data_IF_614965741521
#
_entry.id   IF_614965741521
#
_cell.length_a   1.000
_cell.length_b   1.000
_cell.length_c   1.000
_cell.angle_alpha   90.00
_cell.angle_beta   90.00
_cell.angle_gamma   90.00
#
_symmetry.space_group_name_H-M   'P 1'
#
loop_
_entity.id
_entity.type
_entity.pdbx_description
1 polymer ?
#
# COMPACT_ATOMS: atom_id res chain seq x y z
N UNK A 1 9.74 0.94 -7.45
CA UNK A 1 10.09 0.38 -6.13
C UNK A 1 10.70 1.24 -5.06
N UNK A 2 11.94 1.80 -5.19
CA UNK A 2 12.43 2.65 -3.97
C UNK A 2 11.42 3.75 -3.60
N UNK A 3 10.81 4.08 -4.17
CA UNK A 3 9.78 5.49 -4.50
C UNK A 3 8.59 4.54 -2.79
N UNK A 4 7.97 3.66 -3.40
CA UNK A 4 7.13 3.02 -2.66
C UNK A 4 7.55 2.43 -1.24
N UNK A 5 8.50 2.28 -1.29
CA UNK A 5 9.20 1.37 0.02
C UNK A 5 9.22 3.06 0.96
N UNK A 6 9.94 3.97 0.20
CA UNK A 6 10.08 5.04 1.72
C UNK A 6 8.34 5.61 2.01
N UNK A 7 7.83 5.31 0.64
CA UNK A 7 6.10 5.97 1.42
C UNK A 7 5.51 5.34 2.49
N UNK A 8 5.61 4.06 2.13
CA UNK A 8 4.75 2.79 2.81
C UNK A 8 5.57 2.93 4.46
N UNK A 9 6.92 2.93 4.85
CA UNK A 9 7.86 3.24 5.73
C UNK A 9 7.24 4.81 5.81
N UNK A 10 7.13 5.75 5.84
CA UNK A 10 6.49 7.12 5.69
C UNK A 10 5.45 6.88 6.61
N UNK A 11 4.54 6.79 5.51
CA UNK A 11 3.08 5.99 6.32
C UNK A 11 2.71 5.21 7.39
N UNK A 12 3.71 4.35 7.63
CA UNK A 12 3.65 3.47 9.06
C UNK A 12 4.53 4.41 9.57
N UNK A 13 4.86 5.00 10.20
CA UNK A 13 6.08 6.12 10.95
C UNK A 13 5.03 6.60 11.65
N UNK A 14 4.64 7.76 11.18
CA UNK A 14 3.47 8.87 11.23
C UNK A 14 2.36 8.39 11.73
N UNK A 15 1.60 6.65 10.76
CA UNK A 15 0.58 6.53 11.94
C UNK A 15 1.00 6.19 13.08
N UNK A 16 2.03 5.44 13.45
CA UNK A 16 2.38 4.76 14.64
C UNK A 16 2.76 5.86 15.52
N UNK A 17 3.50 7.32 14.89
CA UNK A 17 3.15 8.40 16.43
C UNK A 17 1.89 8.92 16.80
N UNK A 18 0.71 9.10 15.55
CA UNK A 18 -0.71 9.27 16.04
C UNK A 18 -1.21 8.14 16.70
N UNK A 19 -1.32 7.12 16.87
CA UNK A 19 -1.81 5.72 17.27
C UNK A 19 -0.88 5.52 18.55
N UNK A 20 0.40 5.36 18.58
CA UNK A 20 1.03 4.84 19.72
C UNK A 20 0.97 5.59 20.81
N UNK A 21 0.69 6.76 21.41
CA UNK A 21 0.18 6.53 22.58
C UNK A 21 -1.06 6.25 23.83
N UNK A 22 -1.69 5.78 22.65
CA UNK A 22 -2.99 4.53 23.35
C UNK A 22 -2.31 2.75 23.17
N UNK A 23 -1.25 2.51 22.54
CA UNK A 23 -0.65 1.44 22.38
C UNK A 23 0.10 0.92 23.91
N UNK A 24 -0.28 -0.31 24.36
CA UNK A 24 0.75 -0.49 25.56
C UNK A 24 1.93 -0.96 25.15
N UNK A 25 3.50 -0.61 26.14
CA UNK A 25 4.34 -0.92 26.00
C UNK A 25 4.64 -2.00 25.78
N UNK A 26 3.60 -3.36 26.16
CA UNK A 26 3.93 -4.62 26.00
C UNK A 26 3.35 -4.92 24.39
N UNK A 27 2.12 -3.98 23.74
CA UNK A 27 1.59 -4.66 22.53
C UNK A 27 2.38 -3.37 21.66
N UNK A 28 2.90 -2.75 21.77
CA UNK A 28 3.63 -2.01 20.65
C UNK A 28 4.97 -2.16 20.40
N UNK A 29 5.35 -3.35 20.53
CA UNK A 29 7.03 -4.52 19.74
C UNK A 29 6.24 -5.05 18.87
N UNK A 30 4.80 -5.91 19.19
CA UNK A 30 4.32 -6.91 18.35
C UNK A 30 3.93 -6.04 17.56
N UNK A 31 2.85 -5.05 17.91
CA UNK A 31 2.52 -4.14 16.51
C UNK A 31 3.44 -3.53 15.45
N UNK A 32 4.09 -3.26 16.11
CA UNK A 32 5.68 -2.72 15.24
C UNK A 32 6.19 -3.82 14.04
N UNK A 33 6.79 -4.85 15.04
CA UNK A 33 6.86 -6.36 14.29
C UNK A 33 5.49 -6.46 13.04
N UNK A 34 4.68 -6.57 13.62
CA UNK A 34 4.04 -6.68 12.63
C UNK A 34 3.09 -5.79 11.06
N UNK A 35 3.56 -4.64 11.62
CA UNK A 35 3.28 -3.60 10.61
C UNK A 35 4.42 -3.82 9.73
N UNK A 36 5.59 -4.02 10.06
CA UNK A 36 6.77 -4.65 9.37
C UNK A 36 6.84 -5.03 8.17
N UNK A 37 6.57 -6.69 8.95
CA UNK A 37 5.83 -7.66 8.12
C UNK A 37 4.92 -7.03 6.67
N UNK A 38 3.89 -6.45 7.26
CA UNK A 38 2.82 -5.63 5.95
C UNK A 38 3.78 -4.84 5.31
N UNK A 39 4.61 -4.38 5.71
CA UNK A 39 5.20 -3.23 4.56
C UNK A 39 6.20 -4.37 3.68
N UNK A 40 6.79 -5.22 3.89
CA UNK A 40 7.27 -6.25 3.48
C UNK A 40 6.17 -6.89 2.18
N UNK A 41 5.41 -7.35 2.76
CA UNK A 41 4.36 -7.68 2.33
C UNK A 41 3.99 -7.06 1.02
N UNK A 42 3.91 -5.71 0.98
CA UNK A 42 2.96 -4.88 -0.19
C UNK A 42 3.97 -4.84 -0.76
N UNK A 43 5.12 -4.10 -0.85
CA UNK A 43 6.18 -3.83 -1.56
C UNK A 43 6.38 -5.39 -2.30
N UNK A 44 6.20 -6.60 -2.04
CA UNK A 44 5.78 -7.16 -3.40
C UNK A 44 4.84 -7.09 -3.46
N UNK A 45 3.73 -6.92 -3.40
CA UNK A 45 2.38 -6.87 -3.83
C UNK A 45 2.82 -5.55 -5.40
N UNK A 46 2.99 -4.67 -4.55
CA UNK A 46 3.44 -3.32 -5.66
C UNK A 46 4.65 -4.03 -6.70
N UNK A 47 5.46 -4.85 -6.16
CA UNK A 47 5.86 -5.40 -7.43
C UNK A 47 5.68 -6.79 -8.71
N UNK A 48 4.43 -7.14 -7.79
CA UNK A 48 3.76 -8.21 -8.92
C UNK A 48 2.88 -6.91 -9.75
N UNK A 49 2.40 -6.05 -9.24
CA UNK A 49 1.48 -4.80 -10.65
C UNK A 49 2.63 -4.43 -11.21
N UNK A 50 3.87 -4.15 -10.78
CA UNK A 50 4.86 -3.48 -11.93
C UNK A 50 5.14 -4.37 -12.77
N UNK A 51 5.83 -6.09 -12.62
CA UNK A 51 6.04 -6.76 -13.30
C UNK A 51 5.12 -7.22 -14.30
N UNK A 52 3.66 -6.94 -13.96
CA UNK A 52 2.56 -7.22 -14.73
C UNK A 52 2.72 -5.70 -15.74
N UNK A 53 2.63 -5.03 -15.05
CA UNK A 53 3.03 -3.84 -16.34
C UNK A 53 3.80 -3.95 -16.99
N UNK A 54 4.83 -4.32 -16.46
CA UNK A 54 5.93 -3.99 -17.91
C UNK A 54 5.37 -4.98 -18.71
N UNK A 55 4.99 -6.05 -18.64
CA UNK A 55 4.41 -6.77 -19.54
C UNK A 55 3.37 -6.24 -20.75
N UNK A 56 2.53 -5.69 -19.94
CA UNK A 56 1.59 -5.03 -20.80
C UNK A 56 2.59 -3.66 -21.94
N UNK A 57 3.07 -3.43 -21.23
CA UNK A 57 3.58 -2.18 -21.81
C UNK A 57 4.90 -2.72 -22.72
N UNK A 58 5.56 -3.78 -22.72
CA UNK A 58 6.27 -4.36 -23.82
C UNK A 58 5.50 -5.29 -24.75
N UNK A 59 4.32 -5.44 -24.51
CA UNK A 59 3.34 -6.27 -25.25
C UNK A 59 2.93 -5.15 -26.39
N UNK A 60 2.62 -3.76 -25.70
CA UNK A 60 1.88 -2.93 -26.33
C UNK A 60 -0.22 -2.68 -26.29
N UNK A 61 0.07 -3.89 -25.31
CA UNK A 61 -1.56 -4.38 -25.21
C UNK A 61 -2.36 -3.44 -24.45
N UNK A 62 -3.39 -3.49 -24.10
CA UNK A 62 -4.36 -2.89 -23.11
C UNK A 62 -4.63 -3.47 -21.72
N UNK A 63 -4.43 -3.20 -20.84
CA UNK A 63 -5.00 -3.90 -19.59
C UNK A 63 -6.43 -5.15 -20.06
N UNK A 64 -6.41 -6.41 -19.41
CA UNK A 64 -7.28 -7.31 -19.26
C UNK A 64 -7.87 -7.52 -18.00
N UNK A 65 -8.83 -8.71 -17.67
CA UNK A 65 -9.59 -9.22 -16.90
C UNK A 65 -8.41 -10.38 -15.91
N UNK A 66 -8.39 -11.01 -16.92
CA UNK A 66 -7.13 -11.81 -16.53
C UNK A 66 -5.65 -11.28 -16.13
N UNK A 67 -5.12 -10.45 -16.61
CA UNK A 67 -4.01 -9.89 -15.90
C UNK A 67 -4.52 -9.37 -14.27
N UNK A 68 -4.92 -8.88 -13.99
CA UNK A 68 -5.65 -8.44 -12.94
C UNK A 68 -5.82 -9.61 -11.82
N UNK A 69 -6.19 -11.22 -12.52
CA UNK A 69 -6.76 -12.09 -11.75
C UNK A 69 -5.32 -13.03 -11.67
N UNK A 70 -4.15 -13.16 -12.49
CA UNK A 70 -3.02 -13.30 -12.05
C UNK A 70 -2.47 -12.56 -11.32
N UNK A 71 -2.21 -11.34 -10.82
CA UNK A 71 -2.11 -10.38 -9.79
C UNK A 71 -2.59 -10.85 -8.58
N UNK A 72 -4.12 -11.01 -8.76
CA UNK A 72 -4.13 -11.65 -6.97
C UNK A 72 -4.07 -12.82 -7.55
N UNK A 73 -3.89 -13.85 -7.44
CA UNK A 73 -3.30 -15.60 -7.74
C UNK A 73 -1.99 -15.08 -6.68
N UNK A 74 -1.21 -14.34 -7.83
CA UNK A 74 -0.15 -14.41 -6.44
C UNK A 74 -0.29 -13.13 -5.28
N UNK A 75 -0.94 -12.37 -4.90
CA UNK A 75 -1.28 -11.62 -3.41
C UNK A 75 -1.75 -12.72 -2.28
N UNK A 76 -2.50 -13.72 -2.92
CA UNK A 76 -2.81 -14.38 -2.04
C UNK A 76 -1.54 -15.26 -1.82
N UNK A 77 -0.68 -16.12 -2.37
CA UNK A 77 0.61 -16.50 -1.72
C UNK A 77 1.24 -15.53 -0.85
N UNK A 78 1.33 -14.29 -0.86
CA UNK A 78 1.81 -13.21 -0.09
C UNK A 78 1.44 -13.16 1.18
N UNK A 79 -0.10 -13.59 0.80
CA UNK A 79 -0.93 -13.30 2.50
C UNK A 79 -0.17 -14.91 3.13
N UNK A 80 -0.42 -16.00 2.78
CA UNK A 80 0.15 -16.93 2.99
C UNK A 80 1.68 -17.06 4.03
N UNK A 81 2.49 -16.28 3.17
CA UNK A 81 4.55 -15.97 3.46
C UNK A 81 3.98 -14.61 4.42
N UNK A 82 3.24 -14.03 4.63
CA UNK A 82 2.53 -12.95 5.96
C UNK A 82 2.33 -13.75 7.03
N UNK A 83 1.33 -14.79 6.63
CA UNK A 83 1.00 -15.52 7.70
C UNK A 83 2.29 -16.52 8.65
N UNK A 84 3.48 -16.43 7.58
CA UNK A 84 4.79 -17.38 7.99
C UNK A 84 5.33 -16.50 8.82
N UNK A 85 5.35 -15.22 8.11
CA UNK A 85 6.48 -14.25 8.64
C UNK A 85 6.06 -13.32 10.12
N UNK A 86 5.07 -14.01 10.29
CA UNK A 86 4.32 -13.53 12.14
C UNK A 86 3.89 -14.62 13.04
N UNK A 87 4.27 -15.90 12.82
CA UNK A 87 3.67 -16.69 13.30
C UNK A 87 4.68 -17.42 14.60
N UNK A 88 5.61 -16.36 14.80
CA UNK A 88 6.12 -16.10 16.64
C UNK A 88 5.64 -14.96 17.10
N UNK A 89 4.86 -14.04 16.34
CA UNK A 89 3.98 -13.26 17.39
C UNK A 89 3.06 -13.65 17.87
N UNK A 90 2.12 -12.97 19.04
CA UNK A 90 0.92 -13.53 19.45
C UNK A 90 -0.11 -13.26 18.95
N UNK A 91 -0.28 -13.12 17.43
CA UNK A 91 -1.06 -12.54 16.73
C UNK A 91 -1.61 -13.42 15.36
N UNK A 92 -2.92 -14.00 15.12
CA UNK A 92 -3.02 -14.53 14.02
C UNK A 92 -4.22 -13.43 12.68
N UNK A 93 -4.03 -14.05 11.84
CA UNK A 93 -4.68 -13.78 10.93
C UNK A 93 -5.35 -14.35 9.95
N UNK A 94 -6.75 -14.33 10.17
CA UNK A 94 -8.15 -15.33 8.85
C UNK A 94 -8.11 -14.06 7.94
N UNK A 95 -7.92 -14.45 6.26
CA UNK A 95 -7.89 -13.17 5.77
C UNK A 95 -9.39 -13.90 5.22
N UNK A 96 -10.62 -12.68 5.51
CA UNK A 96 -11.81 -12.48 5.06
C UNK A 96 -11.65 -12.30 3.73
N UNK A 97 -11.32 -13.33 2.82
CA UNK A 97 -11.30 -12.96 1.07
C UNK A 97 -12.58 -12.25 0.54
N UNK A 98 -13.47 -12.99 1.31
CA UNK A 98 -14.60 -12.60 0.28
C UNK A 98 -15.23 -11.05 0.50
N UNK A 99 -14.30 -10.36 1.56
CA UNK A 99 -14.30 -8.87 1.80
C UNK A 99 -13.24 -8.26 0.76
N UNK A 100 -12.13 -8.97 1.03
CA UNK A 100 -10.46 -8.32 0.85
C UNK A 100 -10.43 -8.32 -1.28
N UNK A 101 -10.92 -9.35 -1.48
CA UNK A 101 -10.96 -9.42 -2.84
C UNK A 101 -11.52 -8.29 -3.69
N UNK A 102 -12.54 -7.64 -3.43
CA UNK A 102 -13.18 -7.02 -4.44
C UNK A 102 -12.45 -6.04 -4.14
N UNK A 103 -12.15 -4.89 -3.14
CA UNK A 103 -11.18 -4.42 -3.10
C UNK A 103 -9.97 -4.26 -3.64
N UNK A 104 -9.24 -5.56 -3.69
CA UNK A 104 -7.72 -5.49 -3.68
C UNK A 104 -8.07 -5.78 -5.38
N UNK A 105 -9.27 -6.13 -6.17
CA UNK A 105 -9.20 -6.19 -7.44
C UNK A 105 -9.18 -4.69 -8.06
N UNK A 106 -9.63 -3.94 -7.65
CA UNK A 106 -10.20 -2.51 -8.05
C UNK A 106 -8.54 -2.01 -7.66
N UNK A 107 -8.04 -2.28 -6.74
CA UNK A 107 -6.92 -1.67 -6.54
C UNK A 107 -5.97 -2.28 -7.16
N UNK A 108 -5.51 -3.13 -8.11
CA UNK A 108 -4.66 -4.15 -8.46
C UNK A 108 -4.89 -3.03 -10.02
N UNK A 109 -5.92 -3.03 -10.65
CA UNK A 109 -6.18 -2.56 -11.82
C UNK A 109 -5.51 -1.22 -11.55
N UNK A 110 -5.97 -0.44 -11.17
CA UNK A 110 -5.73 1.09 -10.84
C UNK A 110 -3.97 1.28 -10.54
N UNK A 111 -3.32 -0.28 -9.49
CA UNK A 111 -1.92 0.10 -10.18
C UNK A 111 -1.21 -0.31 -11.10
N UNK A 112 -1.66 -0.88 -11.74
CA UNK A 112 -0.90 -1.35 -12.80
C UNK A 112 -1.29 -0.56 -14.45
N UNK A 113 -2.56 0.45 -13.87
CA UNK A 113 -2.66 1.00 -15.32
C UNK A 113 -1.56 2.36 -14.75
N UNK A 114 -1.29 2.58 -13.52
CA UNK A 114 -0.86 3.44 -12.87
C UNK A 114 1.07 3.56 -13.31
N UNK A 115 0.96 1.96 -13.44
CA UNK A 115 2.35 1.66 -13.51
C UNK A 115 2.60 1.77 -15.49
N UNK A 116 1.58 1.02 -16.00
CA UNK A 116 1.76 1.18 -17.36
C UNK A 116 2.07 2.68 -17.82
N UNK A 117 1.01 3.55 -17.17
CA UNK A 117 1.92 4.91 -17.88
C UNK A 117 2.74 5.49 -17.50
N UNK A 118 3.59 4.95 -16.29
CA UNK A 118 4.55 5.41 -15.86
C UNK A 118 5.58 4.87 -17.17
N UNK A 119 5.55 3.64 -17.41
CA UNK A 119 6.32 2.76 -18.08
C UNK A 119 6.48 3.70 -19.32
N UNK A 120 5.27 3.97 -19.96
CA UNK A 120 4.70 4.22 -21.37
C UNK A 120 5.41 6.00 -21.31
N UNK A 121 6.13 6.79 -20.30
CA UNK A 121 6.83 8.01 -20.27
C UNK A 121 7.77 8.35 -21.35
N UNK A 122 8.40 7.34 -21.74
CA UNK A 122 9.53 7.44 -22.66
C UNK A 122 10.60 7.48 -21.88
N UNK A 123 11.56 8.16 -22.73
CA UNK A 123 12.94 8.28 -22.29
C UNK A 123 13.08 9.98 -20.90
N UNK A 124 12.81 8.91 -19.71
CA UNK A 124 12.08 9.92 -18.50
C UNK A 124 13.72 9.88 -17.84
N UNK A 125 14.38 11.17 -17.07
CA UNK A 125 15.60 11.09 -16.77
C UNK A 125 15.48 10.49 -14.81
N UNK A 126 14.60 10.26 -14.05
CA UNK A 126 14.09 10.21 -12.87
C UNK A 126 12.43 9.73 -12.79
N UNK A 127 12.18 8.97 -11.66
CA UNK A 127 10.89 8.95 -11.10
C UNK A 127 9.77 10.74 -11.38
N UNK A 128 10.39 11.73 -10.81
CA UNK A 128 9.36 12.86 -10.82
C UNK A 128 9.42 13.46 -12.32
N UNK A 129 10.42 13.03 -13.03
CA UNK A 129 10.09 13.34 -14.97
C UNK A 129 8.92 12.10 -15.10
N UNK A 130 9.55 10.99 -15.01
CA UNK A 130 8.15 9.94 -15.51
C UNK A 130 6.67 10.54 -15.34
N UNK A 131 6.93 11.06 -13.91
CA UNK A 131 5.65 11.55 -13.16
C UNK A 131 4.80 12.81 -13.77
N UNK A 132 6.00 13.83 -14.31
CA UNK A 132 5.33 14.90 -14.67
C UNK A 132 5.06 14.76 -16.49
N UNK A 133 5.70 13.81 -17.05
CA UNK A 133 5.13 13.30 -18.00
C UNK A 133 3.78 12.55 -18.09
N UNK A 134 3.54 11.55 -17.40
CA UNK A 134 2.72 10.52 -17.47
C UNK A 134 1.05 11.77 -17.13
N UNK A 135 1.09 12.56 -16.49
CA UNK A 135 0.29 12.76 -15.22
C UNK A 135 -0.02 14.12 -15.11
N UNK A 136 -1.16 14.69 -15.10
CA UNK A 136 -1.58 16.35 -14.82
C UNK A 136 -1.36 16.11 -13.15
N UNK A 137 -0.95 17.27 -12.26
CA UNK A 137 -0.74 17.52 -10.91
C UNK A 137 -2.10 16.96 -10.33
N UNK A 138 -3.66 17.07 -10.74
CA UNK A 138 -4.27 17.22 -10.06
C UNK A 138 -4.99 15.60 -10.12
N UNK A 139 -4.44 14.88 -11.15
CA UNK A 139 -4.92 13.55 -11.73
C UNK A 139 -4.01 12.50 -11.12
N UNK A 140 -2.71 13.23 -11.00
CA UNK A 140 -1.51 12.05 -10.08
C UNK A 140 -2.41 12.15 -8.49
N UNK A 141 -2.50 12.88 -8.10
CA UNK A 141 -3.16 13.19 -6.89
C UNK A 141 -4.21 12.76 -6.35
N UNK A 142 -5.31 12.72 -7.36
CA UNK A 142 -6.45 11.78 -7.48
C UNK A 142 -6.61 10.31 -7.03
N UNK A 143 -5.86 9.97 -8.65
CA UNK A 143 -5.21 8.61 -8.52
C UNK A 143 -4.81 7.90 -7.42
N UNK A 144 -3.55 8.46 -6.69
CA UNK A 144 -2.90 8.15 -5.84
C UNK A 144 -3.70 8.18 -4.00
N UNK A 145 -4.82 8.98 -4.03
CA UNK A 145 -5.76 9.12 -3.22
C UNK A 145 -6.67 8.11 -2.90
N UNK A 146 -7.57 7.46 -4.12
CA UNK A 146 -8.03 6.30 -4.36
C UNK A 146 -7.50 4.83 -4.30
N UNK A 147 -6.24 4.80 -4.82
CA UNK A 147 -5.24 3.59 -4.32
C UNK A 147 -5.08 3.62 -3.03
N UNK A 148 -4.66 4.88 -2.52
CA UNK A 148 -4.67 5.07 -0.80
C UNK A 148 -5.73 4.21 -0.10
N UNK A 149 -7.02 5.11 -0.73
CA UNK A 149 -8.93 4.64 0.31
C UNK A 149 -8.43 3.30 0.11
N UNK A 150 -8.65 2.93 -1.03
CA UNK A 150 -9.00 1.30 -1.51
C UNK A 150 -7.89 0.13 -0.26
N UNK A 151 -6.38 0.69 -0.34
CA UNK A 151 -5.90 0.33 0.53
C UNK A 151 -5.95 0.31 2.77
N UNK A 152 -6.58 1.46 2.44
CA UNK A 152 -6.71 1.67 4.20
C UNK A 152 -7.98 0.75 4.17
N UNK A 153 -8.90 0.77 3.36
CA UNK A 153 -10.04 -0.25 3.46
C UNK A 153 -9.74 -2.19 3.95
N UNK A 154 -8.94 -1.93 2.70
CA UNK A 154 -8.48 -3.32 2.76
C UNK A 154 -7.41 -3.61 3.82
N UNK A 155 -6.74 -2.95 4.60
CA UNK A 155 -5.79 -3.29 5.64
C UNK A 155 -6.88 -2.99 6.90
N UNK A 156 -8.03 -1.97 6.90
CA UNK A 156 -9.14 -2.03 7.66
C UNK A 156 -9.92 -3.69 8.06
N UNK A 157 -10.04 -4.19 7.14
CA UNK A 157 -10.87 -5.50 6.99
C UNK A 157 -9.81 -6.38 7.50
N UNK A 158 -8.55 -6.37 6.80
CA UNK A 158 -7.03 -7.65 7.45
C UNK A 158 -7.09 -6.85 8.29
N UNK A 159 -7.48 -5.81 9.43
CA UNK A 159 -6.71 -5.45 11.16
C UNK A 159 -7.82 -6.09 11.46
N UNK A 160 -9.47 -5.95 11.61
CA UNK A 160 -10.45 -6.49 12.06
C UNK A 160 -10.24 -8.30 12.12
N UNK A 161 -9.75 -8.96 11.37
CA UNK A 161 -9.49 -9.92 10.94
C UNK A 161 -8.26 -10.67 11.28
N UNK A 162 -7.50 -9.92 12.53
CA UNK A 162 -6.55 -10.16 13.20
C UNK A 162 -7.48 -10.76 14.70
N UNK A 163 -6.69 -11.48 15.10
CA UNK A 163 -7.31 -12.50 16.45
C UNK A 163 -5.71 -12.83 17.13
N UNK A 164 -5.70 -12.18 18.33
CA UNK A 164 -4.49 -12.31 19.61
C UNK A 164 -4.82 -13.35 20.42
N UNK A 165 -4.02 -14.08 20.96
CA UNK A 165 -3.62 -15.09 22.04
C UNK A 165 -3.29 -14.46 23.43
N UNK A 166 -3.12 -13.02 23.30
CA UNK A 166 -3.67 -12.11 24.53
C UNK A 166 -4.94 -11.06 24.03
N UNK A 167 -5.60 -10.79 25.62
CA UNK A 167 -6.51 -10.27 25.32
C UNK A 167 -6.25 -8.88 24.81
N UNK A 168 -6.40 -8.32 23.68
CA UNK A 168 -6.29 -7.26 22.79
C UNK A 168 -7.79 -7.04 22.11
N UNK A 169 -7.69 -5.24 22.14
CA UNK A 169 -8.67 -4.76 21.31
C UNK A 169 -8.93 -4.77 20.11
N UNK A 170 -8.64 -5.68 19.31
CA UNK A 170 -8.18 -5.75 17.58
C UNK A 170 -9.08 -4.54 16.50
N UNK A 171 -10.25 -4.92 17.41
CA UNK A 171 -11.31 -3.60 16.86
C UNK A 171 -10.77 -1.71 16.65
N UNK A 172 -10.33 -1.45 18.23
CA UNK A 172 -10.02 -0.28 18.67
C UNK A 172 -8.86 0.31 18.16
N UNK A 173 -7.91 -1.05 18.03
CA UNK A 173 -6.63 -0.69 16.57
C UNK A 173 -6.89 -0.48 15.20
N UNK A 174 -7.86 -1.49 15.20
CA UNK A 174 -8.12 -1.29 13.51
C UNK A 174 -8.47 0.16 13.22
N UNK A 175 -9.67 0.30 13.90
CA UNK A 175 -10.49 2.16 13.83
C UNK A 175 -9.32 3.19 13.72
N UNK A 176 -8.55 2.80 14.88
CA UNK A 176 -7.38 3.90 14.56
C UNK A 176 -6.48 3.90 13.97
N UNK A 177 -6.03 2.98 13.24
CA UNK A 177 -5.26 2.48 12.42
C UNK A 177 -5.74 3.67 11.01
N UNK A 178 -7.20 2.80 10.71
CA UNK A 178 -7.95 3.27 9.36
C UNK A 178 -7.79 4.92 9.49
N UNK A 179 -8.66 5.58 10.60
CA UNK A 179 -8.33 7.29 10.67
C UNK A 179 -7.12 7.75 10.05
N UNK A 180 -6.44 7.12 10.90
CA UNK A 180 -4.62 7.25 10.61
C UNK A 180 -3.88 7.51 9.76
N UNK A 181 -4.45 6.50 8.65
CA UNK A 181 -4.12 5.89 7.07
C UNK A 181 -4.64 7.32 6.60
N UNK A 182 -6.04 7.27 6.29
CA UNK A 182 -6.26 8.08 5.12
C UNK A 182 -5.66 9.65 5.72
N UNK A 183 -6.05 10.19 7.26
CA UNK A 183 -5.32 11.30 7.27
C UNK A 183 -3.89 12.02 6.62
N UNK A 184 -3.17 10.76 7.08
CA UNK A 184 -1.54 10.60 7.28
C UNK A 184 -1.28 10.40 5.63
N UNK A 185 -1.88 9.60 5.09
CA UNK A 185 -1.95 8.68 3.92
C UNK A 185 -2.07 10.18 2.76
N UNK A 186 -3.12 11.27 2.78
CA UNK A 186 -4.10 12.03 1.87
C UNK A 186 -2.51 13.20 2.25
N UNK A 187 -2.35 13.39 3.21
CA UNK A 187 -1.43 14.57 3.94
C UNK A 187 0.20 14.18 2.97
N UNK A 188 0.64 13.09 3.36
CA UNK A 188 1.85 12.83 2.10
C UNK A 188 1.72 12.39 1.04
N UNK A 189 0.45 12.13 0.34
CA UNK A 189 -0.12 12.14 -1.76
C UNK A 189 0.43 13.86 -1.80
N UNK A 190 -0.11 15.10 -1.18
CA UNK A 190 -0.19 16.28 -1.14
C UNK A 190 0.97 16.72 -1.26
N UNK A 191 1.65 16.63 0.19
CA UNK A 191 3.16 16.91 -0.03
C UNK A 191 4.09 16.38 -1.10
N UNK A 192 4.00 14.87 -1.38
CA UNK A 192 4.70 14.45 -2.79
C UNK A 192 4.22 14.92 -3.97
N UNK A 193 2.74 14.91 -4.32
CA UNK A 193 2.63 16.02 -5.51
C UNK A 193 3.32 17.73 -5.59
N UNK A 194 2.88 18.03 -4.71
CA UNK A 194 4.01 19.52 -4.90
C UNK A 194 5.22 19.85 -4.85
N UNK A 195 6.04 18.31 -3.93
CA UNK A 195 6.99 18.52 -4.54
C UNK A 195 7.86 17.89 -6.16
N UNK A 196 6.92 17.03 -6.33
CA UNK A 196 7.24 16.39 -8.11
C UNK A 196 6.96 17.61 -9.04
N UNK A 197 5.78 18.15 -8.98
CA UNK A 197 4.62 19.30 -10.02
C UNK A 197 5.44 20.78 -9.64
N UNK A 198 5.57 21.29 -8.51
CA UNK A 198 6.67 22.50 -7.76
C UNK A 198 7.94 22.91 -7.99
N UNK A 199 8.97 21.77 -7.83
CA UNK A 199 10.06 21.34 -7.63
C UNK A 199 10.58 22.09 -5.98
N UNK A 200 9.34 21.95 -5.37
CA UNK A 200 9.95 22.31 -3.71
C UNK A 200 10.69 20.92 -3.44
N UNK A 201 11.77 21.93 -2.55
CA UNK A 201 12.47 20.54 -2.08
C UNK A 201 11.91 19.30 -1.16
N UNK A 202 12.11 17.85 -1.74
CA UNK A 202 11.32 16.94 -0.27
C UNK A 202 11.93 17.52 1.04
N UNK A 203 11.10 17.51 2.01
CA UNK A 203 11.61 17.47 3.09
C UNK A 203 10.98 15.83 3.48
N UNK A 204 11.92 15.31 2.83
CA UNK A 204 12.59 14.01 3.18
C UNK A 204 13.67 14.10 4.51
N UNK A 205 13.26 13.73 5.82
CA UNK A 205 14.13 13.23 6.93
C UNK A 205 14.31 12.05 7.00
#
# INVERSE_FOLDING_TARGET
MRFAKWFLYALSERCIKYCGKAVSSVQFPVFKKFLFARIKRELQYYRLCLDMAAIINEAGSTICSRDVEEVIEGSIDLDCRLKGDIRFLPIRIDFAYEKILPLRKERTERLILLFVRLLGSGEAEDYDDMVRKAFKKEEFLELNNEILELYTEEAFVVNQSITSLVNVDSEAIAQRMYCSMLDVGIGLNRELTECIFEKKTRLIK
#
